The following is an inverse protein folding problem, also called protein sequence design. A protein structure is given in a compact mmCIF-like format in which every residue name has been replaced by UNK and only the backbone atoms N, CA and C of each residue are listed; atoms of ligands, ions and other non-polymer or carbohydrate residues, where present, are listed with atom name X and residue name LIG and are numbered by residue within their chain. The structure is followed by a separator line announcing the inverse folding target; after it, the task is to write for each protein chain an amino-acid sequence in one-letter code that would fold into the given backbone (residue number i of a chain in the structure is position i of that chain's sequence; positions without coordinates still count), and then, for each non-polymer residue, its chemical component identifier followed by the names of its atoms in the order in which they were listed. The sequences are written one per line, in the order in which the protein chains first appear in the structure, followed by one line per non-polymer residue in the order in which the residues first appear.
data_IF_460443588314
#
_entry.id   IF_460443588314
#
_cell.length_a   1.000
_cell.length_b   1.000
_cell.length_c   1.000
_cell.angle_alpha   90.00
_cell.angle_beta   90.00
_cell.angle_gamma   90.00
#
_symmetry.space_group_name_H-M   'P 1'
#
loop_
_entity.id
_entity.type
_entity.pdbx_description
1 polymer ?
#
# COMPACT_ATOMS: atom_id res chain seq x y z
N UNK A 1 -7.27 26.97 -4.24
CA UNK A 1 -7.29 26.18 -4.88
C UNK A 1 -9.03 25.58 -4.54
N UNK A 2 -9.55 24.47 -5.55
CA UNK A 2 -10.96 24.17 -5.44
C UNK A 2 -10.98 22.98 -4.49
N UNK A 3 -11.53 23.33 -3.28
CA UNK A 3 -11.28 22.41 -2.41
C UNK A 3 -12.53 21.38 -2.56
N UNK A 4 -13.11 21.16 -3.72
CA UNK A 4 -14.39 19.82 -4.30
C UNK A 4 -13.42 19.31 -5.25
N UNK A 5 -12.28 19.50 -5.37
CA UNK A 5 -11.59 18.85 -6.33
C UNK A 5 -10.86 17.83 -5.66
N UNK A 6 -11.02 16.03 -6.60
CA UNK A 6 -10.63 14.80 -5.91
C UNK A 6 -9.11 14.92 -6.41
N UNK A 7 -7.97 14.27 -5.82
CA UNK A 7 -7.05 13.74 -6.72
C UNK A 7 -6.77 12.75 -6.36
N UNK A 8 -5.89 12.02 -6.62
CA UNK A 8 -5.65 10.25 -6.57
C UNK A 8 -4.35 9.99 -6.90
N UNK A 9 -3.40 9.31 -5.88
CA UNK A 9 -2.56 9.25 -5.91
C UNK A 9 -1.73 7.77 -5.91
N UNK A 10 -1.33 7.34 -6.49
CA UNK A 10 -1.03 5.53 -6.07
C UNK A 10 1.00 5.42 -5.68
N UNK A 11 1.50 5.25 -4.43
CA UNK A 11 2.41 4.76 -4.47
C UNK A 11 3.00 3.22 -4.82
N UNK A 12 3.97 2.83 -5.49
CA UNK A 12 4.03 1.70 -5.58
C UNK A 12 5.79 1.85 -6.00
N UNK A 13 6.64 0.79 -5.91
CA UNK A 13 8.07 0.52 -5.81
C UNK A 13 8.81 -0.67 -5.80
N UNK A 14 9.96 -0.99 -6.73
CA UNK A 14 10.17 -2.41 -6.59
C UNK A 14 10.45 -2.90 -5.04
N UNK A 15 10.94 -2.26 -4.50
CA UNK A 15 11.48 -2.36 -3.06
C UNK A 15 10.77 -1.65 -2.09
N UNK A 16 9.57 -1.81 -2.19
CA UNK A 16 8.26 -2.17 -1.26
C UNK A 16 7.75 -3.88 -1.31
N UNK A 17 8.70 -4.61 -0.41
CA UNK A 17 8.49 -6.19 -0.88
C UNK A 17 8.84 -6.39 0.82
N UNK A 18 7.96 -7.26 1.37
CA UNK A 18 8.21 -8.47 2.20
C UNK A 18 8.08 -9.88 1.47
N UNK A 19 9.12 -10.59 2.50
CA UNK A 19 9.40 -12.12 2.06
C UNK A 19 7.97 -12.58 3.46
N UNK A 20 6.99 -13.43 3.29
CA UNK A 20 6.72 -14.25 4.55
C UNK A 20 5.67 -15.29 4.03
N UNK A 21 6.28 -16.86 5.18
CA UNK A 21 5.21 -17.66 5.03
C UNK A 21 4.11 -17.50 5.23
N UNK A 22 3.11 -18.21 4.87
CA UNK A 22 1.85 -17.73 5.10
C UNK A 22 0.72 -19.87 4.73
N UNK A 23 -0.12 -19.70 5.45
CA UNK A 23 -1.05 -20.92 5.20
C UNK A 23 -2.89 -19.81 5.46
N UNK A 24 -3.47 -20.11 4.05
CA UNK A 24 -4.98 -20.03 4.10
C UNK A 24 -5.96 -20.76 4.75
N UNK A 25 -6.54 -20.68 5.72
CA UNK A 25 -7.75 -21.42 6.26
C UNK A 25 -9.69 -20.94 5.64
N UNK A 26 -10.01 -21.98 4.89
CA UNK A 26 -11.54 -21.72 4.52
C UNK A 26 -12.30 -22.15 4.77
N UNK A 27 -13.76 -21.58 4.77
CA UNK A 27 -14.60 -22.24 5.12
C UNK A 27 -14.75 -23.29 6.37
N UNK A 28 -13.89 -23.20 7.47
CA UNK A 28 -14.03 -23.85 8.82
C UNK A 28 -13.38 -25.10 8.55
N UNK A 29 -13.39 -25.33 7.25
CA UNK A 29 -12.47 -26.92 7.08
C UNK A 29 -11.37 -27.33 5.83
N UNK A 30 -11.07 -25.91 5.29
CA UNK A 30 -10.11 -26.13 4.24
C UNK A 30 -8.67 -25.41 4.67
N UNK A 31 -7.37 -26.08 4.60
CA UNK A 31 -6.56 -25.20 5.05
C UNK A 31 -5.81 -25.65 4.14
N UNK A 32 -4.52 -24.78 3.52
CA UNK A 32 -3.63 -24.96 2.38
C UNK A 32 -2.50 -25.67 3.53
N UNK A 33 -1.59 -25.76 2.06
CA UNK A 33 0.07 -26.25 2.42
C UNK A 33 0.76 -25.24 2.91
N UNK A 34 1.13 -25.05 4.56
CA UNK A 34 2.12 -23.88 4.10
C UNK A 34 3.01 -23.68 3.16
N UNK A 35 3.09 -22.41 2.19
CA UNK A 35 4.87 -21.67 1.90
C UNK A 35 4.73 -20.58 1.93
N UNK A 36 5.18 -19.78 0.57
CA UNK A 36 5.72 -18.38 0.82
C UNK A 36 5.71 -17.76 0.11
N UNK A 37 5.70 -16.47 0.00
CA UNK A 37 5.48 -15.66 -1.64
C UNK A 37 6.60 -14.33 -1.25
N UNK A 38 6.84 -13.59 -1.98
CA UNK A 38 7.86 -12.64 -1.81
C UNK A 38 5.92 -11.34 -2.11
N UNK A 39 5.34 -10.53 -1.32
CA UNK A 39 4.43 -10.06 -1.57
C UNK A 39 5.08 -8.28 -2.13
N UNK A 40 3.75 -7.73 -2.89
CA UNK A 40 4.24 -6.32 -2.75
C UNK A 40 3.29 -5.77 -2.80
N UNK A 41 3.91 -4.51 -1.80
CA UNK A 41 2.97 -3.26 -1.07
C UNK A 41 2.81 -2.19 -2.09
N UNK A 42 1.67 -1.58 -2.15
CA UNK A 42 1.14 -0.25 -2.67
C UNK A 42 0.14 -0.05 -1.91
N UNK A 43 0.03 1.62 -1.70
CA UNK A 43 -0.73 2.46 -1.19
C UNK A 43 -1.31 3.56 -2.18
N UNK A 44 -2.73 3.99 -2.10
CA UNK A 44 -3.58 4.43 -2.95
C UNK A 44 -4.56 5.81 -2.01
N UNK A 45 -4.35 6.57 -2.54
CA UNK A 45 -5.03 8.28 -1.38
C UNK A 45 -5.62 8.93 -2.42
N UNK A 46 -7.00 9.29 -1.91
CA UNK A 46 -7.39 10.20 -2.59
C UNK A 46 -7.88 11.60 -1.48
N UNK A 47 -7.43 12.38 -2.11
CA UNK A 47 -7.63 13.96 -1.21
C UNK A 47 -7.48 15.05 -2.14
N UNK A 48 -7.80 16.65 -1.64
CA UNK A 48 -7.53 17.73 -2.52
C UNK A 48 -6.30 17.91 -2.10
N UNK A 49 -5.74 18.81 -3.18
CA UNK A 49 -4.31 19.03 -2.94
C UNK A 49 -4.00 19.92 -2.02
N UNK A 50 -2.72 19.84 -1.28
CA UNK A 50 -2.22 20.93 -0.27
C UNK A 50 -1.62 21.98 -0.55
N UNK A 51 -1.20 22.94 -0.02
CA UNK A 51 -0.44 24.30 -0.03
C UNK A 51 0.88 24.14 -1.29
N UNK A 52 1.42 23.14 -1.71
CA UNK A 52 2.73 22.68 -2.11
C UNK A 52 1.80 21.65 -3.37
N UNK A 53 0.88 22.01 -3.69
CA UNK A 53 0.14 20.89 -4.47
C UNK A 53 0.09 19.29 -4.72
N UNK A 54 0.16 18.95 -3.82
CA UNK A 54 0.44 17.41 -3.39
C UNK A 54 -1.11 16.72 -2.66
N UNK A 55 -1.52 15.47 -3.40
CA UNK A 55 -2.34 15.02 -2.73
C UNK A 55 -2.22 14.50 -0.90
N UNK A 56 -0.53 14.11 -1.07
CA UNK A 56 -0.04 14.01 0.15
C UNK A 56 1.90 13.84 -0.10
N UNK A 57 2.63 13.90 0.59
CA UNK A 57 3.99 14.21 -0.02
C UNK A 57 4.83 12.63 -0.19
N UNK A 58 5.08 12.23 -1.62
CA UNK A 58 5.51 10.25 -2.00
C UNK A 58 6.55 10.34 -1.07
N UNK A 59 7.63 10.99 -0.57
CA UNK A 59 8.41 10.45 0.08
C UNK A 59 8.37 10.25 1.38
N UNK A 60 7.52 10.90 2.53
CA UNK A 60 6.88 10.46 3.50
C UNK A 60 6.26 9.37 3.26
N UNK A 61 5.24 9.02 2.60
CA UNK A 61 4.27 8.38 1.86
C UNK A 61 5.21 6.41 1.63
N UNK A 62 6.22 6.95 0.97
CA UNK A 62 7.26 5.61 0.57
C UNK A 62 8.09 5.06 2.06
N UNK A 63 8.82 6.51 2.50
CA UNK A 63 8.94 5.69 3.99
C UNK A 63 8.25 4.81 4.96
N UNK A 64 7.29 5.27 5.03
CA UNK A 64 5.86 4.67 5.88
C UNK A 64 5.78 3.54 5.55
N UNK A 65 5.80 3.03 3.90
CA UNK A 65 5.64 1.90 3.88
C UNK A 65 6.83 0.63 4.20
N UNK A 66 7.91 1.52 4.00
CA UNK A 66 9.23 0.73 3.78
C UNK A 66 9.71 0.03 5.76
N UNK A 67 9.12 0.83 6.92
CA UNK A 67 8.96 1.40 8.43
C UNK A 67 8.76 -0.81 8.58
N UNK A 68 9.88 -1.41 9.02
CA UNK A 68 9.33 -2.48 9.65
C UNK A 68 9.48 -2.31 10.98
#
# INVERSE_FOLDING_TARGET
MNKFARYQVRVTKDHLVFSAAHFITFNGNICERLHGHNWRVAAELTGPLDENGYVFDFIALRDQLQKT
#
